data_IF_635782683082
#
_entry.id   IF_635782683082
#
_cell.length_a   1.000
_cell.length_b   1.000
_cell.length_c   1.000
_cell.angle_alpha   90.00
_cell.angle_beta   90.00
_cell.angle_gamma   90.00
#
_symmetry.space_group_name_H-M   'P 1'
#
loop_
_entity.id
_entity.type
_entity.pdbx_description
1 polymer ?
#
# COMPACT_ATOMS: atom_id res chain seq x y z
N UNK A 1 11.47 -0.66 -0.74
CA UNK A 1 9.98 -0.74 -0.76
C UNK A 1 9.07 -0.08 -0.12
N UNK A 2 9.12 1.40 0.14
CA UNK A 2 8.14 2.37 0.41
C UNK A 2 7.33 2.03 -0.59
N UNK A 3 5.81 2.32 0.11
CA UNK A 3 4.41 2.50 -0.11
C UNK A 3 4.35 1.78 -0.72
N UNK A 4 4.67 0.09 -1.06
CA UNK A 4 4.19 -1.15 -1.77
C UNK A 4 3.09 -1.94 -0.54
N UNK A 5 2.49 -2.87 -1.61
CA UNK A 5 1.86 -3.49 -0.83
C UNK A 5 2.77 -5.16 -0.53
N UNK A 6 2.44 -5.96 0.60
CA UNK A 6 3.07 -6.90 0.53
C UNK A 6 2.09 -8.21 1.55
N UNK A 7 2.42 -9.26 1.63
CA UNK A 7 1.21 -10.47 2.37
C UNK A 7 2.46 -10.53 3.52
N UNK A 8 1.69 -10.74 4.46
CA UNK A 8 2.74 -11.48 5.81
C UNK A 8 2.66 -12.88 5.60
N UNK A 9 3.42 -13.54 5.54
CA UNK A 9 3.83 -14.94 5.13
C UNK A 9 3.81 -15.65 6.36
N UNK A 10 4.79 -15.57 7.28
CA UNK A 10 5.30 -15.82 8.95
C UNK A 10 5.74 -14.93 9.77
N UNK A 11 5.59 -15.11 10.98
CA UNK A 11 5.47 -14.47 11.97
C UNK A 11 7.54 -14.94 12.33
N UNK A 12 8.63 -14.28 12.52
CA UNK A 12 9.46 -14.85 12.71
C UNK A 12 10.17 -14.81 14.39
N UNK A 13 9.59 -13.38 15.11
CA UNK A 13 10.10 -12.97 16.21
C UNK A 13 8.38 -12.43 16.63
N UNK A 14 8.81 -11.09 17.64
CA UNK A 14 8.05 -10.39 18.39
C UNK A 14 8.28 -9.25 17.40
N UNK A 15 9.02 -8.92 16.89
CA UNK A 15 9.35 -7.89 16.16
C UNK A 15 9.60 -8.08 14.50
N UNK A 16 9.75 -8.80 14.04
CA UNK A 16 10.00 -9.62 12.83
C UNK A 16 8.65 -10.05 11.93
N UNK A 17 8.86 -10.17 10.97
CA UNK A 17 7.69 -10.68 10.08
C UNK A 17 8.48 -11.18 8.31
N UNK A 18 8.13 -12.63 8.31
CA UNK A 18 8.53 -12.95 6.58
C UNK A 18 7.30 -11.86 5.71
N UNK A 19 8.06 -11.38 4.58
CA UNK A 19 7.34 -10.84 4.01
C UNK A 19 7.14 -11.27 2.31
N UNK A 20 6.06 -11.29 1.55
CA UNK A 20 6.23 -11.72 0.00
C UNK A 20 4.92 -10.89 -0.61
N UNK A 21 5.78 -10.40 -1.40
CA UNK A 21 4.86 -9.29 -2.36
C UNK A 21 5.06 -9.27 -3.69
N UNK A 22 4.89 -10.49 -4.86
CA UNK A 22 5.36 -10.77 -6.21
C UNK A 22 4.47 -10.03 -6.83
N UNK A 23 3.49 -9.42 -6.72
CA UNK A 23 2.48 -8.89 -8.15
C UNK A 23 3.15 -7.37 -7.59
N UNK A 24 3.59 -7.37 -6.35
CA UNK A 24 3.74 -5.67 -6.06
C UNK A 24 5.50 -5.27 -6.39
N UNK A 25 6.42 -6.11 -6.69
CA UNK A 25 7.77 -5.92 -6.77
C UNK A 25 8.27 -6.19 -5.95
N UNK A 26 7.74 -6.61 -4.40
CA UNK A 26 8.49 -6.91 -3.20
C UNK A 26 8.95 -8.33 -2.88
N UNK A 27 10.56 -8.56 -3.21
CA UNK A 27 11.18 -9.65 -2.93
C UNK A 27 10.54 -10.28 -1.64
N UNK A 28 10.27 -11.63 -1.19
CA UNK A 28 10.62 -12.40 0.18
C UNK A 28 11.92 -11.91 0.78
N UNK A 29 11.13 -11.27 2.17
CA UNK A 29 12.23 -10.80 2.89
C UNK A 29 11.75 -10.50 3.98
N UNK A 30 12.93 -10.29 5.27
CA UNK A 30 12.02 -10.36 6.62
C UNK A 30 12.17 -8.78 6.78
N UNK A 31 11.09 -8.30 7.34
CA UNK A 31 10.81 -6.99 7.96
C UNK A 31 10.59 -6.36 9.43
N UNK A 32 11.06 -5.60 9.81
CA UNK A 32 10.44 -5.20 11.41
C UNK A 32 8.98 -5.04 11.19
N UNK A 33 7.86 -5.46 12.22
CA UNK A 33 6.79 -4.65 12.24
C UNK A 33 6.45 -3.30 11.93
N UNK A 34 7.51 -2.42 12.99
CA UNK A 34 7.28 -0.76 12.81
C UNK A 34 7.62 -0.52 11.82
N UNK A 35 7.87 -0.82 10.88
CA UNK A 35 8.28 0.09 9.70
C UNK A 35 7.13 -0.63 8.52
N UNK A 36 5.73 -1.28 9.35
CA UNK A 36 4.72 -1.68 8.33
C UNK A 36 3.44 -0.89 8.46
N UNK A 37 2.38 -1.13 8.13
CA UNK A 37 1.01 -0.45 8.30
C UNK A 37 0.21 -1.56 7.99
N UNK A 38 -0.51 -2.11 8.85
CA UNK A 38 -1.64 -3.47 8.22
C UNK A 38 -2.44 -2.53 7.65
N UNK A 39 -3.00 -3.37 6.76
CA UNK A 39 -4.35 -2.96 6.05
C UNK A 39 -5.60 -4.22 6.56
N UNK A 40 -6.17 -4.06 6.42
CA UNK A 40 -7.68 -4.28 6.71
C UNK A 40 -7.88 -6.27 5.49
N UNK A 41 -7.08 -5.65 4.44
CA UNK A 41 -6.97 -6.55 3.45
C UNK A 41 -6.55 -8.20 4.32
N UNK A 42 -7.04 -9.25 4.31
CA UNK A 42 -6.96 -10.92 4.97
C UNK A 42 -6.67 -11.53 3.58
N UNK A 43 -5.26 -12.36 3.55
CA UNK A 43 -5.65 -13.33 2.73
C UNK A 43 -5.39 -14.64 3.33
N UNK A 44 -6.10 -15.53 2.85
CA UNK A 44 -5.90 -17.08 3.26
C UNK A 44 -4.93 -18.08 2.74
N UNK A 45 -3.44 -17.14 3.68
CA UNK A 45 -2.88 -18.26 3.71
C UNK A 45 -1.83 -19.00 4.68
N UNK A 46 -1.21 -20.15 4.10
CA UNK A 46 -0.55 -21.02 5.12
C UNK A 46 0.95 -20.29 5.73
N UNK A 47 1.02 -20.76 6.80
CA UNK A 47 2.42 -20.18 7.45
C UNK A 47 3.59 -20.92 6.24
N UNK A 48 4.55 -20.12 6.24
CA UNK A 48 5.36 -20.33 5.30
C UNK A 48 5.40 -20.67 3.59
N UNK A 49 3.95 -20.26 3.33
CA UNK A 49 3.48 -21.03 1.92
C UNK A 49 4.76 -20.18 0.08
N UNK A 50 5.22 -20.81 0.08
CA UNK A 50 5.62 -20.39 -1.24
C UNK A 50 5.18 -19.10 -2.50
N UNK A 51 6.38 -18.50 -2.94
CA UNK A 51 5.80 -17.66 -3.45
C UNK A 51 4.64 -17.47 -4.54
N UNK A 52 4.66 -18.53 -5.25
CA UNK A 52 3.57 -19.21 -6.09
C UNK A 52 2.28 -19.35 -5.88
N UNK A 53 2.47 -19.37 -4.26
CA UNK A 53 1.49 -19.94 -3.51
C UNK A 53 0.51 -18.54 -3.41
N UNK A 54 1.48 -17.59 -2.69
CA UNK A 54 1.01 -16.29 -2.33
C UNK A 54 0.74 -15.27 -3.30
N UNK A 55 1.62 -15.56 -4.78
CA UNK A 55 0.95 -14.62 -5.87
C UNK A 55 -0.50 -15.29 -6.27
N UNK A 56 -0.99 -16.24 -6.61
CA UNK A 56 -2.07 -16.58 -6.63
C UNK A 56 -3.57 -16.25 -5.69
N UNK A 57 -3.12 -16.39 -4.44
CA UNK A 57 -4.09 -16.04 -3.32
C UNK A 57 -3.87 -14.30 -3.43
N UNK A 58 -2.68 -13.75 -3.73
CA UNK A 58 -2.99 -11.92 -3.70
C UNK A 58 -3.41 -11.90 -4.85
N UNK A 59 -3.23 -12.28 -6.28
CA UNK A 59 -4.18 -11.97 -7.54
C UNK A 59 -5.73 -12.39 -7.51
N UNK A 60 -6.28 -13.49 -6.76
CA UNK A 60 -7.34 -13.98 -6.55
C UNK A 60 -8.42 -13.14 -5.93
N UNK A 61 -7.64 -12.15 -4.51
CA UNK A 61 -8.38 -11.27 -3.66
C UNK A 61 -8.47 -10.49 -4.63
N UNK A 62 -8.06 -10.09 -5.40
CA UNK A 62 -7.65 -8.70 -6.20
C UNK A 62 -7.60 -7.28 -5.06
N UNK A 63 -6.26 -7.83 -4.21
CA UNK A 63 -5.70 -6.97 -3.43
C UNK A 63 -5.74 -5.70 -3.84
N UNK A 64 -4.50 -5.52 -5.29
CA UNK A 64 -4.06 -4.33 -5.39
C UNK A 64 -5.44 -3.01 -5.59
N UNK A 65 -6.12 -3.69 -6.38
CA UNK A 65 -7.39 -3.27 -6.38
C UNK A 65 -8.60 -2.47 -5.60
N UNK A 66 -8.11 -3.63 -4.79
CA UNK A 66 -9.16 -2.78 -3.58
C UNK A 66 -8.63 -2.00 -2.60
N UNK A 67 -6.94 -2.16 -2.91
CA UNK A 67 -6.37 -1.05 -2.27
C UNK A 67 -6.51 0.23 -2.43
N UNK A 68 -6.15 0.13 -3.94
CA UNK A 68 -6.16 1.23 -4.71
C UNK A 68 -7.54 2.37 -5.14
N UNK A 69 -8.46 1.37 -4.83
CA UNK A 69 -10.11 2.15 -4.34
C UNK A 69 -10.37 2.69 -2.82
N UNK A 70 -9.76 2.47 -2.16
CA UNK A 70 -9.86 2.69 -0.75
C UNK A 70 -9.32 3.98 -0.59
N UNK A 71 -10.02 4.40 0.34
CA UNK A 71 -9.59 5.95 0.78
C UNK A 71 -8.46 6.21 1.18
N UNK A 72 -7.37 5.20 1.81
CA UNK A 72 -6.54 4.98 2.03
C UNK A 72 -5.42 5.41 0.92
N UNK A 73 -5.60 4.58 0.15
CA UNK A 73 -4.90 5.07 -1.33
C UNK A 73 -5.14 6.19 -1.58
N UNK A 74 -6.46 6.53 -1.53
CA UNK A 74 -6.76 7.70 -2.38
C UNK A 74 -6.31 9.04 -1.79
N UNK A 75 -6.38 8.75 -0.58
CA UNK A 75 -5.27 9.48 0.16
C UNK A 75 -3.88 9.86 0.26
N UNK A 76 -2.88 8.76 0.08
CA UNK A 76 -1.57 8.87 -0.56
C UNK A 76 -1.74 9.52 -1.81
N UNK A 77 -2.58 8.69 -2.64
CA UNK A 77 -2.38 9.52 -4.25
C UNK A 77 -2.43 11.31 -3.83
N UNK A 78 -3.54 11.87 -3.10
CA UNK A 78 -3.75 13.11 -3.50
C UNK A 78 -2.35 14.53 -2.48
N UNK A 79 -2.22 13.34 -1.44
CA UNK A 79 -0.75 14.01 -0.75
C UNK A 79 0.62 13.63 -2.06
N UNK A 80 0.49 12.83 -2.76
CA UNK A 80 1.61 13.11 -4.10
C UNK A 80 1.72 13.88 -4.66
N UNK A 81 0.29 13.83 -5.10
CA UNK A 81 -0.40 15.07 -6.15
C UNK A 81 0.02 16.34 -5.70
N UNK A 82 -0.41 16.29 -4.18
CA UNK A 82 -0.07 17.96 -3.25
C UNK A 82 1.40 17.98 -3.67
N UNK A 83 2.23 17.26 -3.36
CA UNK A 83 3.69 17.70 -3.35
C UNK A 83 4.56 17.50 -4.67
N UNK A 84 3.66 17.23 -6.22
CA UNK A 84 3.70 17.54 -7.00
C UNK A 84 3.49 19.07 -7.82
N UNK A 85 2.55 20.09 -6.77
CA UNK A 85 2.10 20.96 -7.43
C UNK A 85 2.79 21.79 -7.85
N UNK A 86 3.60 22.63 -8.87
CA UNK A 86 4.07 23.31 -9.34
C UNK A 86 3.55 24.81 -9.10
N UNK A 87 3.41 26.29 -8.95
CA UNK A 87 3.68 27.30 -8.85
C UNK A 87 2.16 27.69 -9.49
N UNK A 88 2.02 27.52 -10.80
CA UNK A 88 0.88 27.94 -11.03
C UNK A 88 -0.32 27.32 -11.00
N UNK A 89 -0.05 25.84 -10.29
CA UNK A 89 -1.11 25.45 -10.43
C UNK A 89 -1.50 25.00 -8.93
N UNK A 90 -0.58 25.73 -7.58
CA UNK A 90 -0.94 26.25 -6.45
C UNK A 90 -1.63 27.58 -6.58
N UNK A 91 -1.46 28.91 -7.32
CA UNK A 91 -2.45 29.87 -7.55
C UNK A 91 -4.24 29.19 -8.20
N UNK A 92 -3.87 28.62 -8.80
CA UNK A 92 -5.51 27.63 -9.40
C UNK A 92 -6.24 27.52 -8.64
N UNK A 93 -5.51 26.51 -7.36
CA UNK A 93 -6.30 25.75 -6.25
C UNK A 93 -6.49 26.56 -5.39
N UNK A 94 -5.96 27.53 -5.25
CA UNK A 94 -6.08 28.39 -3.75
C UNK A 94 -6.95 29.56 -4.45
N UNK A 95 -7.57 30.04 -5.99
CA UNK A 95 -8.64 30.90 -6.38
C UNK A 95 -9.72 29.86 -6.17
N UNK A 96 -9.71 28.31 -6.59
CA UNK A 96 -10.55 27.43 -6.84
C UNK A 96 -11.12 27.29 -5.15
N UNK A 97 -10.53 27.50 -4.01
CA UNK A 97 -10.78 27.10 -2.50
C UNK A 97 -11.46 28.40 -2.51
N UNK A 98 -11.35 29.49 -2.75
CA UNK A 98 -11.44 30.58 -2.11
C UNK A 98 -13.21 30.78 -2.27
N UNK A 99 -13.39 30.93 -4.00
CA UNK A 99 -14.73 30.36 -4.09
C UNK A 99 -15.77 29.74 -3.59
N UNK A 100 -15.08 28.46 -3.47
CA UNK A 100 -15.71 27.19 -2.71
C UNK A 100 -16.24 27.35 -1.51
N UNK A 101 -15.71 28.54 -0.70
CA UNK A 101 -15.76 28.60 0.62
C UNK A 101 -15.91 29.71 0.75
N UNK A 102 -16.63 30.72 -0.05
CA UNK A 102 -17.45 31.68 0.04
C UNK A 102 -19.13 31.42 -0.31
#
# INVERSE_FOLDING_TARGET
DEGKLAAIVNVVDGNFVLLDGPSTGVSRTVRNLKDLRITKHKLPLRVGQRTKGVRKAFDAAEVSKKFGESQWAKKIANKKIRATLNDFDRFKLMRAKQIRNR
#
